data_IF_884318564339
#
_entry.id   IF_884318564339
#
_cell.length_a   1.000
_cell.length_b   1.000
_cell.length_c   1.000
_cell.angle_alpha   90.00
_cell.angle_beta   90.00
_cell.angle_gamma   90.00
#
_symmetry.space_group_name_H-M   'P 1'
#
loop_
_entity.id
_entity.type
_entity.pdbx_description
1 polymer ?
#
# COMPACT_ATOMS: atom_id res chain seq x y z
N UNK A 1 35.23 -14.42 4.93
CA UNK A 1 35.92 -14.64 5.71
C UNK A 1 34.51 -16.36 6.38
N UNK A 2 34.25 -16.91 6.01
CA UNK A 2 34.02 -19.00 6.73
C UNK A 2 32.89 -18.37 7.73
N UNK A 3 31.56 -18.77 7.87
CA UNK A 3 30.71 -20.22 8.41
C UNK A 3 29.76 -19.48 9.10
N UNK A 4 28.59 -20.25 8.15
CA UNK A 4 27.64 -20.45 8.94
C UNK A 4 26.94 -21.55 7.99
N UNK A 5 27.26 -22.47 7.30
CA UNK A 5 26.40 -23.50 6.50
C UNK A 5 26.61 -25.02 7.46
N UNK A 6 26.23 -25.63 8.07
CA UNK A 6 26.85 -27.17 8.81
C UNK A 6 27.16 -28.16 7.72
N UNK A 7 28.09 -28.40 7.76
CA UNK A 7 28.67 -29.19 6.96
C UNK A 7 28.35 -30.76 7.63
N UNK A 8 27.00 -31.56 7.32
CA UNK A 8 27.10 -32.87 7.98
C UNK A 8 26.55 -33.73 6.67
N UNK A 9 27.31 -34.32 6.45
CA UNK A 9 27.51 -35.35 5.33
C UNK A 9 28.96 -36.17 5.55
N UNK A 10 29.48 -36.64 6.17
CA UNK A 10 30.76 -37.32 5.85
C UNK A 10 30.84 -38.69 6.72
N UNK A 11 29.95 -39.70 6.90
CA UNK A 11 30.04 -40.73 7.46
C UNK A 11 29.42 -41.53 6.29
N UNK A 12 29.78 -42.97 5.89
CA UNK A 12 29.23 -44.19 5.12
C UNK A 12 27.93 -44.32 5.37
N UNK A 13 27.30 -44.02 4.02
CA UNK A 13 26.28 -45.06 3.70
C UNK A 13 25.07 -44.47 3.31
N UNK A 14 24.86 -44.18 1.59
CA UNK A 14 23.84 -43.77 0.94
C UNK A 14 22.79 -43.31 1.68
N UNK A 15 22.18 -41.98 1.36
CA UNK A 15 21.20 -41.42 1.03
C UNK A 15 20.23 -41.43 -0.11
N UNK A 16 19.70 -42.41 -0.45
CA UNK A 16 18.39 -42.63 -1.31
C UNK A 16 17.55 -41.37 -1.11
N UNK A 17 16.34 -40.64 -1.65
CA UNK A 17 15.47 -40.34 -1.49
C UNK A 17 15.34 -38.78 -1.03
N UNK A 18 15.53 -37.54 -2.70
CA UNK A 18 15.20 -36.23 -2.91
C UNK A 18 13.70 -36.48 -2.03
N UNK A 19 13.66 -36.52 -0.59
CA UNK A 19 11.59 -35.69 -0.76
C UNK A 19 11.97 -34.56 -0.70
N UNK A 20 11.03 -33.68 -1.39
CA UNK A 20 10.51 -32.85 -1.89
C UNK A 20 10.21 -32.39 -0.45
N UNK A 21 11.21 -31.50 0.10
CA UNK A 21 10.70 -30.69 1.83
C UNK A 21 9.30 -29.86 1.02
N UNK A 22 8.32 -30.52 1.22
CA UNK A 22 7.28 -29.34 1.20
C UNK A 22 7.78 -28.29 2.37
N UNK A 23 8.17 -26.78 1.82
CA UNK A 23 8.33 -26.07 2.69
C UNK A 23 6.60 -25.42 3.28
N UNK A 24 6.33 -26.25 4.34
CA UNK A 24 4.90 -26.01 4.85
C UNK A 24 5.42 -24.75 5.66
N UNK A 25 5.02 -23.87 5.02
CA UNK A 25 4.89 -22.40 6.19
C UNK A 25 4.37 -22.48 7.57
N UNK A 26 4.84 -21.92 8.29
CA UNK A 26 3.84 -22.41 9.85
C UNK A 26 2.42 -21.90 10.27
N UNK A 27 1.82 -21.21 9.16
CA UNK A 27 0.55 -21.10 9.05
C UNK A 27 -0.24 -21.90 7.53
N UNK A 28 0.30 -23.33 7.74
CA UNK A 28 -0.40 -24.29 6.87
C UNK A 28 -0.48 -23.96 5.71
N UNK A 29 -0.30 -22.64 4.89
CA UNK A 29 -0.40 -21.92 3.74
C UNK A 29 0.75 -21.77 2.55
N UNK A 30 0.33 -23.00 1.66
CA UNK A 30 2.09 -22.87 0.54
C UNK A 30 1.91 -21.73 -0.03
N UNK A 31 3.25 -21.79 -0.77
CA UNK A 31 2.81 -20.43 -1.68
C UNK A 31 2.45 -20.18 -2.82
N UNK A 32 1.40 -21.27 -2.93
CA UNK A 32 0.81 -21.59 -4.31
C UNK A 32 -0.86 -20.79 -3.73
N UNK A 33 -1.25 -21.04 -2.41
CA UNK A 33 -2.51 -20.46 -1.78
C UNK A 33 -2.35 -19.47 -1.91
N UNK A 34 -1.14 -18.90 -0.94
CA UNK A 34 -0.95 -17.22 -0.72
C UNK A 34 -0.76 -16.47 -2.33
N UNK A 35 -0.78 -17.21 -3.17
CA UNK A 35 -0.26 -16.36 -4.38
C UNK A 35 -1.90 -16.62 -4.98
N UNK A 36 -2.62 -17.49 -5.07
CA UNK A 36 -3.89 -17.87 -5.09
C UNK A 36 -4.65 -16.77 -4.43
N UNK A 37 -5.07 -16.54 -3.15
CA UNK A 37 -5.58 -15.39 -2.77
C UNK A 37 -5.18 -13.78 -2.82
N UNK A 38 -4.10 -13.47 -3.07
CA UNK A 38 -3.49 -12.62 -3.38
C UNK A 38 -3.96 -11.58 -4.48
N UNK A 39 -3.90 -13.05 -5.64
CA UNK A 39 -4.89 -12.40 -6.76
C UNK A 39 -6.24 -12.88 -7.11
N UNK A 40 -6.66 -13.29 -5.84
CA UNK A 40 -8.41 -13.50 -5.76
C UNK A 40 -8.57 -11.92 -4.85
N UNK A 41 -7.90 -11.14 -3.91
CA UNK A 41 -8.14 -9.96 -3.33
C UNK A 41 -7.63 -8.77 -4.23
N UNK A 42 -6.67 -8.86 -5.32
CA UNK A 42 -6.71 -8.11 -6.29
C UNK A 42 -8.32 -7.82 -7.40
N UNK A 43 -8.24 -9.07 -7.37
CA UNK A 43 -9.79 -9.21 -8.58
C UNK A 43 -10.79 -8.43 -7.63
N UNK A 44 -11.28 -8.76 -6.62
CA UNK A 44 -12.48 -8.15 -5.80
C UNK A 44 -12.47 -6.72 -5.67
N UNK A 45 -10.73 -5.85 -5.62
CA UNK A 45 -10.57 -4.85 -5.49
C UNK A 45 -10.92 -4.05 -7.18
N UNK A 46 -10.32 -4.72 -8.48
CA UNK A 46 -10.50 -4.35 -9.74
C UNK A 46 -12.12 -4.46 -9.55
N UNK A 47 -12.78 -5.29 -9.43
CA UNK A 47 -14.33 -5.66 -9.79
C UNK A 47 -15.21 -4.64 -8.85
N UNK A 48 -14.79 -4.41 -7.74
CA UNK A 48 -14.95 -2.93 -6.79
C UNK A 48 -15.14 -1.92 -7.92
N UNK A 49 -13.99 -1.53 -8.04
CA UNK A 49 -13.20 -0.13 -8.51
C UNK A 49 -14.08 -0.33 -10.06
N UNK A 50 -14.42 -1.21 -10.39
CA UNK A 50 -15.25 -1.03 -11.73
C UNK A 50 -16.54 -0.30 -11.51
N UNK A 51 -17.39 -1.23 -10.59
CA UNK A 51 -18.97 -0.88 -9.63
C UNK A 51 -18.98 0.44 -9.68
N UNK A 52 -17.73 0.75 -8.85
CA UNK A 52 -17.69 2.50 -8.79
C UNK A 52 -18.03 2.98 -9.63
N UNK A 53 -16.69 3.33 -10.33
CA UNK A 53 -16.73 3.89 -11.81
C UNK A 53 -17.52 3.67 -12.29
N UNK A 54 -18.25 2.77 -12.77
CA UNK A 54 -19.60 2.44 -13.27
C UNK A 54 -20.65 3.44 -12.59
N UNK A 55 -21.01 3.51 -11.42
CA UNK A 55 -22.08 4.49 -10.46
C UNK A 55 -21.62 5.88 -11.05
N UNK A 56 -20.01 6.49 -10.37
CA UNK A 56 -19.80 7.79 -11.14
C UNK A 56 -20.32 8.25 -12.65
N UNK A 57 -20.24 7.30 -13.30
CA UNK A 57 -20.31 7.63 -14.88
C UNK A 57 -21.66 7.65 -15.15
N UNK A 58 -22.84 6.33 -14.16
CA UNK A 58 -24.21 6.88 -14.39
C UNK A 58 -24.46 8.08 -13.96
N UNK A 59 -24.16 8.56 -12.80
CA UNK A 59 -24.30 10.44 -12.80
C UNK A 59 -23.99 11.56 -13.22
N UNK A 60 -22.85 11.33 -14.04
CA UNK A 60 -22.49 12.28 -14.93
C UNK A 60 -23.60 12.35 -16.25
N UNK A 61 -24.18 11.32 -16.70
CA UNK A 61 -25.18 11.08 -17.24
C UNK A 61 -26.42 12.00 -17.09
N UNK A 62 -26.63 12.49 -16.02
CA UNK A 62 -27.86 12.88 -15.37
C UNK A 62 -27.43 14.60 -15.56
N UNK A 63 -26.21 14.79 -16.07
CA UNK A 63 -25.72 16.20 -16.16
C UNK A 63 -25.70 16.63 -17.76
N UNK A 64 -26.45 15.54 -18.48
CA UNK A 64 -26.65 15.64 -19.90
C UNK A 64 -25.28 15.46 -20.85
N UNK A 65 -24.24 14.69 -20.52
CA UNK A 65 -23.38 14.28 -21.20
C UNK A 65 -23.55 13.34 -22.40
N UNK A 66 -23.29 13.07 -23.46
CA UNK A 66 -23.60 11.83 -24.38
C UNK A 66 -22.98 11.14 -24.40
N UNK A 67 -22.94 10.20 -22.93
CA UNK A 67 -22.02 8.89 -22.97
C UNK A 67 -22.74 8.35 -21.77
N UNK A 68 -24.41 7.66 -22.53
CA UNK A 68 -24.88 7.07 -21.07
C UNK A 68 -24.58 5.82 -20.56
N UNK A 69 -24.14 5.61 -19.41
CA UNK A 69 -23.84 4.23 -19.16
C UNK A 69 -22.45 3.63 -19.24
N UNK A 70 -21.59 4.84 -19.73
CA UNK A 70 -20.24 4.41 -20.47
C UNK A 70 -18.92 4.70 -19.37
N UNK A 71 -18.20 3.71 -18.55
CA UNK A 71 -16.87 4.14 -18.05
C UNK A 71 -15.99 4.87 -18.73
N UNK A 72 -15.61 4.26 -19.62
CA UNK A 72 -14.66 4.85 -20.76
C UNK A 72 -14.97 6.52 -20.86
N UNK A 73 -16.05 6.39 -21.34
CA UNK A 73 -16.47 8.15 -21.52
C UNK A 73 -16.30 8.97 -20.15
N UNK A 74 -16.63 8.46 -18.66
CA UNK A 74 -16.50 9.09 -17.57
C UNK A 74 -14.89 8.99 -17.27
N UNK A 75 -13.98 8.38 -17.52
CA UNK A 75 -12.92 8.04 -17.32
C UNK A 75 -12.04 9.49 -18.61
N UNK A 76 -12.28 9.34 -20.07
CA UNK A 76 -12.00 10.25 -21.06
C UNK A 76 -12.43 11.56 -20.61
N UNK A 77 -13.61 11.75 -20.13
CA UNK A 77 -14.42 12.84 -19.62
C UNK A 77 -13.25 13.36 -18.43
N UNK A 78 -13.11 12.73 -17.71
CA UNK A 78 -12.21 13.52 -16.48
C UNK A 78 -10.74 13.65 -16.86
N UNK A 79 -10.02 12.62 -17.16
CA UNK A 79 -8.89 12.88 -17.94
C UNK A 79 -8.54 14.54 -18.96
N UNK A 80 -9.52 14.64 -20.29
CA UNK A 80 -10.16 15.92 -20.86
C UNK A 80 -9.74 16.88 -20.01
N UNK A 81 -10.53 16.85 -18.66
CA UNK A 81 -10.70 17.67 -17.84
C UNK A 81 -8.36 18.52 -17.18
N UNK A 82 -8.50 17.28 -16.99
CA UNK A 82 -7.07 17.27 -15.98
C UNK A 82 -6.31 17.46 -17.73
N UNK A 83 -6.30 17.19 -18.63
CA UNK A 83 -5.19 17.53 -19.31
C UNK A 83 -5.65 18.87 -20.18
N UNK A 84 -6.60 19.23 -20.17
CA UNK A 84 -7.07 20.69 -20.88
C UNK A 84 -6.45 21.83 -20.06
N UNK A 85 -6.00 21.49 -18.47
CA UNK A 85 -5.55 22.66 -17.88
C UNK A 85 -4.25 22.83 -18.20
N UNK A 86 -3.85 24.29 -17.71
CA UNK A 86 -2.32 25.22 -17.90
C UNK A 86 -1.13 23.96 -16.99
N UNK A 87 -0.22 23.35 -17.25
CA UNK A 87 0.87 22.64 -16.43
C UNK A 87 1.28 23.18 -15.03
N UNK A 88 1.48 24.36 -14.92
CA UNK A 88 1.39 25.06 -14.33
C UNK A 88 0.62 24.72 -12.58
N UNK A 89 -0.57 25.38 -13.32
CA UNK A 89 -1.82 24.74 -12.20
C UNK A 89 -1.89 23.53 -12.00
N UNK A 90 -1.67 22.68 -12.72
CA UNK A 90 -1.77 21.39 -12.93
C UNK A 90 -1.08 20.66 -11.55
N UNK A 91 0.33 20.53 -11.47
CA UNK A 91 1.34 20.67 -11.07
C UNK A 91 1.49 21.49 -9.83
N UNK A 92 0.80 22.35 -9.68
CA UNK A 92 0.74 23.43 -8.35
C UNK A 92 -0.81 22.52 -7.77
N UNK A 93 -1.68 22.16 -7.69
CA UNK A 93 -2.94 21.33 -7.66
C UNK A 93 -2.42 19.98 -7.07
N UNK A 94 -1.63 19.15 -7.91
CA UNK A 94 -0.88 17.75 -7.52
C UNK A 94 -0.25 17.78 -6.75
N UNK A 95 0.63 18.89 -6.20
CA UNK A 95 1.88 19.00 -5.16
C UNK A 95 1.18 19.55 -3.83
N UNK A 96 0.41 20.86 -4.25
CA UNK A 96 0.11 21.43 -3.15
C UNK A 96 -1.36 21.19 -2.51
N UNK A 97 -1.97 20.63 -3.14
CA UNK A 97 -3.66 20.30 -2.62
C UNK A 97 -3.66 18.83 -2.46
N UNK A 98 -2.81 17.90 -3.47
CA UNK A 98 -2.89 16.40 -2.79
C UNK A 98 -2.08 15.69 -2.30
N UNK A 99 -0.53 16.38 -2.52
CA UNK A 99 0.53 15.76 -1.89
C UNK A 99 0.65 16.32 -0.47
N UNK A 100 0.59 17.51 -0.40
CA UNK A 100 1.03 18.58 0.59
C UNK A 100 -0.80 18.77 1.70
N UNK A 101 -1.46 18.79 0.90
CA UNK A 101 -3.70 18.60 1.63
C UNK A 101 -2.71 20.00 1.60
N UNK A 102 -2.59 21.25 1.29
CA UNK A 102 -2.49 22.40 1.88
C UNK A 102 -4.47 22.65 2.48
N UNK A 103 -5.52 22.44 1.94
CA UNK A 103 -7.08 22.83 2.20
C UNK A 103 -7.29 22.17 3.59
N UNK A 104 -6.73 21.19 3.95
CA UNK A 104 -6.31 20.90 5.60
C UNK A 104 -5.86 21.42 6.34
N UNK A 105 -4.62 22.01 6.24
CA UNK A 105 -3.99 22.79 6.46
C UNK A 105 -4.21 24.09 7.36
N UNK A 106 -5.29 24.79 6.51
CA UNK A 106 -5.56 26.07 6.96
C UNK A 106 -6.81 26.06 7.60
N UNK A 107 -7.55 24.37 8.30
CA UNK A 107 -8.41 24.43 8.72
C UNK A 107 -8.28 23.87 10.09
N UNK A 108 -7.07 23.16 10.01
CA UNK A 108 -6.54 22.73 11.56
C UNK A 108 -5.18 21.92 10.89
N UNK A 109 -3.71 22.62 11.89
CA UNK A 109 -2.54 22.06 11.95
C UNK A 109 -2.98 20.39 12.18
N UNK A 110 -3.56 20.45 13.16
CA UNK A 110 -2.98 19.14 14.08
C UNK A 110 -4.02 17.76 13.00
N UNK A 111 -4.89 18.19 12.60
CA UNK A 111 -6.07 17.27 11.46
C UNK A 111 -4.83 17.10 10.00
N UNK A 112 -3.70 18.24 9.74
CA UNK A 112 -2.82 18.23 8.69
C UNK A 112 -1.79 17.45 8.85
N UNK A 113 -0.78 17.23 10.00
CA UNK A 113 -0.12 16.52 10.71
C UNK A 113 -0.55 15.16 10.78
N UNK A 114 -1.50 14.76 10.70
CA UNK A 114 -2.03 13.46 11.09
C UNK A 114 -2.63 12.64 9.50
N UNK A 115 -2.97 13.39 8.86
CA UNK A 115 -3.44 13.22 7.64
C UNK A 115 -2.53 13.12 6.66
N UNK A 116 -1.06 13.89 7.07
CA UNK A 116 0.36 13.76 5.63
C UNK A 116 0.93 12.54 6.10
N UNK A 117 0.92 12.24 7.53
CA UNK A 117 1.98 10.83 7.96
C UNK A 117 1.15 9.77 7.16
N UNK A 118 -0.28 9.92 7.70
CA UNK A 118 -1.17 8.61 7.22
C UNK A 118 -1.16 8.42 5.99
N UNK A 119 -1.05 9.74 5.27
CA UNK A 119 -1.26 9.71 3.55
C UNK A 119 0.18 8.81 3.22
N UNK A 120 1.19 9.56 3.06
CA UNK A 120 2.38 9.54 2.55
C UNK A 120 3.51 8.09 3.69
N UNK A 121 3.11 8.01 4.45
CA UNK A 121 2.90 6.46 5.36
C UNK A 121 2.89 5.34 4.63
N UNK A 122 1.64 5.48 4.23
CA UNK A 122 1.01 3.93 3.94
C UNK A 122 0.82 4.28 2.46
N UNK A 123 1.16 5.50 1.47
CA UNK A 123 0.85 5.24 0.02
C UNK A 123 2.70 4.84 -0.50
N UNK A 124 3.43 5.69 0.51
CA UNK A 124 4.69 4.99 -0.27
C UNK A 124 5.18 3.51 0.43
N UNK A 125 4.77 3.41 1.40
CA UNK A 125 4.76 1.52 2.00
C UNK A 125 4.30 0.84 0.72
N UNK A 126 3.06 1.21 0.02
CA UNK A 126 2.20 0.69 -1.00
C UNK A 126 3.37 0.87 -2.22
N UNK A 127 3.73 1.73 -2.56
CA UNK A 127 4.86 1.71 -3.65
C UNK A 127 5.81 1.13 -3.53
N UNK A 128 6.79 1.33 -2.31
CA UNK A 128 7.72 0.48 -2.10
C UNK A 128 7.10 -1.13 -2.40
N UNK A 129 6.50 -1.42 -1.74
CA UNK A 129 5.81 -3.16 -1.27
C UNK A 129 5.05 -3.98 -3.07
N UNK A 130 4.87 -2.55 -4.48
CA UNK A 130 5.13 -2.43 -5.41
C UNK A 130 6.03 -2.48 -6.11
N UNK A 131 7.50 -1.85 -6.03
CA UNK A 131 8.38 -1.60 -6.28
C UNK A 131 9.19 -2.78 -6.25
N UNK A 132 9.33 -3.50 -5.16
CA UNK A 132 9.77 -4.62 -4.70
C UNK A 132 9.43 -6.14 -5.51
N UNK A 133 8.47 -6.15 -5.24
CA UNK A 133 6.92 -7.21 -6.01
C UNK A 133 7.98 -7.00 -7.90
N UNK A 134 7.50 -5.82 -8.21
CA UNK A 134 8.32 -5.69 -9.47
C UNK A 134 9.41 -6.49 -9.92
N UNK A 135 10.16 -6.31 -9.08
CA UNK A 135 12.08 -6.55 -9.42
C UNK A 135 12.24 -8.29 -8.96
N UNK A 136 11.09 -8.79 -7.95
CA UNK A 136 10.85 -10.02 -8.04
C UNK A 136 10.71 -10.70 -8.84
N UNK A 137 9.25 -9.87 -9.25
CA UNK A 137 8.97 -10.77 -11.01
C UNK A 137 9.71 -10.96 -12.14
N UNK A 138 10.67 -9.92 -12.19
CA UNK A 138 11.67 -9.33 -13.25
C UNK A 138 12.73 -10.67 -12.65
N UNK A 139 13.62 -10.57 -11.92
CA UNK A 139 14.63 -11.31 -11.58
C UNK A 139 13.80 -12.89 -11.28
N UNK A 140 12.93 -13.42 -11.11
CA UNK A 140 12.43 -14.71 -11.31
C UNK A 140 11.81 -14.88 -13.19
N UNK A 141 11.80 -14.02 -13.71
CA UNK A 141 11.55 -14.41 -15.22
C UNK A 141 13.09 -14.33 -16.20
N UNK A 142 13.99 -13.28 -15.38
CA UNK A 142 15.59 -13.76 -16.14
C UNK A 142 15.87 -15.26 -15.21
N UNK A 143 16.09 -15.81 -14.44
CA UNK A 143 16.25 -17.07 -13.87
C UNK A 143 15.02 -18.23 -14.97
N UNK A 144 13.99 -18.07 -15.29
CA UNK A 144 13.25 -18.81 -16.05
C UNK A 144 14.01 -18.91 -17.79
N UNK A 145 14.68 -17.93 -17.69
CA UNK A 145 15.51 -17.87 -18.91
C UNK A 145 16.58 -18.72 -19.16
N UNK A 146 17.14 -19.28 -18.05
CA UNK A 146 18.13 -19.41 -17.91
C UNK A 146 19.15 -18.65 -17.50
N UNK A 147 19.11 -17.39 -17.27
CA UNK A 147 20.60 -16.33 -16.96
C UNK A 147 20.22 -16.05 -15.64
N UNK A 148 21.74 -15.77 -15.19
CA UNK A 148 21.48 -15.04 -13.46
C UNK A 148 21.25 -12.93 -13.58
N UNK A 149 20.32 -13.18 -12.89
CA UNK A 149 20.27 -11.44 -12.69
C UNK A 149 21.05 -10.65 -11.93
N UNK A 150 21.24 -9.98 -12.47
CA UNK A 150 22.35 -8.63 -12.15
C UNK A 150 21.90 -8.40 -10.36
N UNK A 151 22.53 -8.04 -9.53
CA UNK A 151 22.12 -7.76 -8.19
C UNK A 151 22.15 -6.87 -8.01
N UNK A 152 21.35 -5.26 -8.72
CA UNK A 152 20.50 -4.35 -8.83
C UNK A 152 19.77 -4.63 -9.54
N UNK A 153 19.12 -6.11 -10.28
CA UNK A 153 17.69 -6.32 -10.55
C UNK A 153 17.25 -7.46 -9.95
N UNK A 154 17.66 -7.93 -8.72
CA UNK A 154 17.21 -8.76 -7.64
C UNK A 154 16.17 -7.81 -6.72
N UNK A 155 15.48 -8.72 -6.16
CA UNK A 155 14.54 -7.91 -5.34
C UNK A 155 15.27 -7.83 -3.65
N UNK A 156 16.48 -8.55 -3.47
CA UNK A 156 17.21 -8.20 -2.15
C UNK A 156 17.96 -6.58 -2.31
N UNK A 157 18.29 -6.64 -3.43
CA UNK A 157 19.19 -5.16 -3.64
C UNK A 157 18.16 -4.41 -3.20
N UNK A 158 16.85 -3.83 -3.98
CA UNK A 158 16.09 -3.29 -3.20
C UNK A 158 15.60 -3.05 -2.44
N UNK A 159 14.75 -4.22 -2.10
CA UNK A 159 14.44 -4.12 -0.55
C UNK A 159 15.76 -3.67 0.73
N UNK A 160 16.82 -4.54 0.99
CA UNK A 160 17.68 -4.15 1.35
C UNK A 160 18.61 -3.06 1.72
N UNK A 161 18.80 -2.84 0.43
CA UNK A 161 20.02 -1.43 0.23
C UNK A 161 19.50 -0.27 -0.16
N UNK A 162 17.81 -0.22 -0.90
CA UNK A 162 17.61 0.89 -1.56
C UNK A 162 16.98 1.60 -0.46
N UNK A 163 15.80 0.35 -0.18
CA UNK A 163 14.29 0.89 0.66
C UNK A 163 14.26 0.64 2.17
N UNK A 164 15.81 0.29 2.75
CA UNK A 164 15.74 -0.09 4.13
C UNK A 164 15.50 0.75 5.02
N UNK A 165 16.06 1.72 4.56
CA UNK A 165 15.91 3.11 5.90
C UNK A 165 14.47 3.45 4.90
N UNK A 166 14.15 4.04 3.87
CA UNK A 166 13.17 4.62 3.52
C UNK A 166 11.64 3.93 3.91
N UNK A 167 11.65 2.67 4.31
CA UNK A 167 10.54 1.83 4.33
C UNK A 167 10.44 1.98 6.15
N UNK A 168 11.65 1.95 6.91
CA UNK A 168 11.34 2.25 7.87
C UNK A 168 11.06 3.64 8.49
N UNK A 169 11.56 4.95 7.42
CA UNK A 169 11.17 5.98 8.00
C UNK A 169 9.52 6.04 7.58
N UNK A 170 8.88 5.57 6.34
CA UNK A 170 7.54 5.64 6.24
C UNK A 170 6.45 4.86 7.08
N UNK A 171 7.44 4.09 7.89
CA UNK A 171 6.58 2.90 8.56
C UNK A 171 6.51 3.98 9.86
N UNK A 172 7.13 4.36 10.50
CA UNK A 172 7.56 5.40 11.64
C UNK A 172 6.33 6.40 11.27
N UNK A 173 6.17 7.14 9.84
CA UNK A 173 5.37 7.74 9.78
C UNK A 173 4.17 7.44 9.84
N UNK A 174 3.70 6.44 9.27
CA UNK A 174 2.38 5.65 9.38
C UNK A 174 2.04 5.76 10.89
N UNK A 175 2.73 4.99 12.08
CA UNK A 175 2.79 4.68 13.11
C UNK A 175 2.39 6.06 14.07
N UNK A 176 3.01 7.04 13.87
CA UNK A 176 2.90 8.15 14.37
C UNK A 176 1.22 8.87 14.02
N UNK A 177 1.18 8.83 12.68
CA UNK A 177 0.08 9.27 12.39
C UNK A 177 -1.64 8.74 12.57
N UNK A 178 -1.12 6.92 12.46
CA UNK A 178 -2.48 6.56 13.19
C UNK A 178 -2.60 6.52 15.02
N UNK A 179 -1.66 6.69 15.23
CA UNK A 179 -1.23 7.24 16.84
C UNK A 179 -2.08 8.26 17.13
N UNK A 180 -2.09 9.92 16.35
CA UNK A 180 -2.65 10.42 16.91
C UNK A 180 -3.96 10.67 16.15
N UNK A 181 -4.12 10.01 15.22
CA UNK A 181 -5.80 9.45 14.77
C UNK A 181 -6.38 9.06 15.82
N UNK A 182 -5.52 7.87 16.53
CA UNK A 182 -6.70 7.10 17.90
C UNK A 182 -6.53 7.99 18.71
N UNK A 183 -5.63 8.14 19.46
CA UNK A 183 -5.88 9.65 20.40
C UNK A 183 -6.69 10.61 20.34
N UNK A 184 -6.74 11.25 19.10
CA UNK A 184 -8.21 12.48 19.15
C UNK A 184 -9.46 11.83 19.29
N UNK A 185 -9.69 10.36 18.51
CA UNK A 185 -10.78 10.08 18.45
C UNK A 185 -11.40 9.57 19.83
N UNK A 186 -10.32 9.37 20.97
CA UNK A 186 -10.58 8.91 22.11
C UNK A 186 -11.17 10.26 23.04
N UNK A 187 -9.90 11.23 22.88
CA UNK A 187 -9.63 12.47 23.49
C UNK A 187 -10.32 13.87 23.02
N UNK A 188 -10.43 14.03 21.99
CA UNK A 188 -11.61 14.86 21.77
C UNK A 188 -13.25 14.51 21.73
N UNK A 189 -13.96 15.43 22.36
CA UNK A 189 -15.28 14.85 22.56
C UNK A 189 -16.06 15.15 21.13
N UNK A 190 -15.85 16.50 20.19
CA UNK A 190 -16.25 16.66 19.18
C UNK A 190 -15.93 15.50 18.16
N UNK A 191 -14.63 15.10 17.82
CA UNK A 191 -14.72 13.77 16.98
C UNK A 191 -15.15 12.69 17.89
N UNK A 192 -15.11 11.82 18.70
CA UNK A 192 -15.96 11.06 19.51
C UNK A 192 -17.54 11.26 19.09
N UNK A 193 -17.92 12.26 18.85
CA UNK A 193 -19.54 12.42 18.92
C UNK A 193 -19.84 12.37 17.54
N UNK A 194 -18.43 12.61 16.61
CA UNK A 194 -18.78 12.27 15.06
C UNK A 194 -17.90 11.15 14.22
N UNK A 195 -18.33 9.94 15.39
CA UNK A 195 -17.35 8.86 15.26
C UNK A 195 -18.28 7.85 14.76
N UNK A 196 -18.14 7.37 13.82
CA UNK A 196 -19.12 6.08 13.43
C UNK A 196 -17.91 5.02 13.39
N UNK A 197 -19.05 3.70 13.60
CA UNK A 197 -18.72 2.40 13.37
C UNK A 197 -17.23 1.78 12.34
N UNK A 198 -17.79 2.48 10.90
CA UNK A 198 -16.98 2.23 9.74
C UNK A 198 -15.25 2.79 9.80
N UNK A 199 -15.17 4.17 11.19
CA UNK A 199 -14.36 4.86 11.49
C UNK A 199 -13.20 3.93 12.47
N UNK A 200 -13.58 3.68 13.46
CA UNK A 200 -13.21 2.49 14.37
C UNK A 200 -12.76 1.16 13.76
N UNK A 201 -13.43 0.57 13.00
CA UNK A 201 -13.18 -0.98 12.17
C UNK A 201 -11.87 -0.60 11.32
N UNK A 202 -12.18 0.33 10.47
CA UNK A 202 -10.68 0.90 9.13
C UNK A 202 -9.93 1.32 9.83
N UNK A 203 -9.89 2.53 11.59
CA UNK A 203 -8.55 3.21 11.87
C UNK A 203 -7.78 1.74 12.56
N UNK A 204 -8.74 0.87 13.27
CA UNK A 204 -8.49 -0.01 14.06
C UNK A 204 -7.61 -1.50 12.67
N UNK A 205 -8.07 -1.72 11.86
CA UNK A 205 -7.43 -2.72 11.42
C UNK A 205 -6.37 -2.07 10.38
N UNK A 206 -6.03 -1.00 10.21
CA UNK A 206 -4.75 -0.21 10.24
C UNK A 206 -3.72 0.02 11.00
N UNK A 207 -4.12 0.34 12.11
CA UNK A 207 -3.37 -0.15 13.48
C UNK A 207 -2.87 -1.72 13.39
N UNK A 208 -3.46 -2.67 13.24
CA UNK A 208 -3.28 -3.85 13.19
C UNK A 208 -2.24 -4.50 12.31
N UNK A 209 -2.71 -3.83 10.62
CA UNK A 209 -1.90 -3.81 9.72
C UNK A 209 -0.30 -3.32 9.96
N UNK A 210 -0.57 -2.40 10.51
CA UNK A 210 0.63 -1.73 10.51
C UNK A 210 1.69 -1.87 11.61
N UNK A 211 1.10 -2.13 13.10
CA UNK A 211 1.80 -3.17 13.94
C UNK A 211 2.33 -5.07 13.37
N UNK A 212 1.49 -5.75 12.65
CA UNK A 212 2.30 -6.81 11.98
C UNK A 212 3.40 -6.48 10.71
N UNK A 213 3.51 -5.23 10.02
CA UNK A 213 4.46 -4.87 9.22
C UNK A 213 5.74 -4.89 10.27
N UNK A 214 5.60 -4.06 11.23
CA UNK A 214 6.90 -4.24 12.13
C UNK A 214 7.47 -4.93 12.74
N UNK A 215 6.25 -6.10 13.21
CA UNK A 215 6.70 -7.39 13.77
C UNK A 215 7.67 -8.65 12.50
N UNK A 216 6.85 -7.81 11.21
CA UNK A 216 7.94 -9.15 9.79
C UNK A 216 8.97 -8.27 9.68
N UNK A 217 9.43 -7.15 9.75
CA UNK A 217 10.35 -6.53 9.74
C UNK A 217 11.65 -6.65 11.02
N UNK A 218 10.89 -6.73 12.42
CA UNK A 218 11.30 -6.69 13.56
C UNK A 218 12.16 -8.46 13.65
N UNK A 219 11.42 -9.51 13.27
CA UNK A 219 11.53 -10.49 13.34
C UNK A 219 13.15 -10.75 12.41
N UNK A 220 13.42 -10.20 11.16
CA UNK A 220 14.46 -9.99 10.32
C UNK A 220 15.91 -9.61 11.15
N UNK A 221 15.62 -8.88 11.81
CA UNK A 221 16.68 -8.39 12.58
C UNK A 221 17.23 -7.22 12.07
N UNK A 222 18.07 -6.38 12.44
CA UNK A 222 18.21 -4.98 11.70
C UNK A 222 17.80 -3.58 12.06
N UNK A 223 16.70 -3.61 12.84
CA UNK A 223 15.49 -3.20 12.83
C UNK A 223 16.17 -1.35 13.27
N UNK A 224 15.65 -0.17 12.15
CA UNK A 224 16.26 0.75 13.31
C UNK A 224 16.05 1.39 14.28
N UNK A 225 15.22 1.18 15.05
CA UNK A 225 15.17 1.40 16.34
C UNK A 225 15.09 0.42 17.22
N UNK A 226 15.13 -0.75 17.16
CA UNK A 226 15.43 -2.08 18.08
C UNK A 226 16.11 -2.88 17.47
N UNK A 227 16.79 -2.68 16.72
CA UNK A 227 18.13 -3.98 16.49
C UNK A 227 17.78 -5.15 16.11
N UNK A 228 18.41 -6.23 16.48
CA UNK A 228 18.17 -7.46 17.04
C UNK A 228 17.30 -8.10 18.02
N UNK A 229 16.50 -7.35 18.96
CA UNK A 229 16.06 -7.81 19.98
C UNK A 229 15.11 -8.83 19.75
N UNK A 230 14.75 -9.08 18.37
CA UNK A 230 13.82 -9.77 17.85
C UNK A 230 14.23 -11.29 17.10
N UNK A 231 15.56 -11.29 16.92
CA UNK A 231 16.35 -11.90 16.30
C UNK A 231 16.42 -13.62 16.58
N UNK A 232 15.52 -13.75 17.69
CA UNK A 232 15.35 -15.37 18.26
C UNK A 232 13.66 -15.68 17.37
N UNK A 233 12.81 -14.52 16.50
CA UNK A 233 11.69 -14.98 15.92
C UNK A 233 11.95 -15.00 14.89
N UNK A 234 13.54 -15.18 13.94
CA UNK A 234 13.75 -15.05 12.67
C UNK A 234 13.11 -16.00 11.62
N UNK A 235 13.45 -17.16 12.23
CA UNK A 235 12.66 -18.32 11.87
C UNK A 235 11.13 -18.26 11.28
N UNK A 236 10.28 -17.56 12.08
CA UNK A 236 9.09 -16.97 11.95
C UNK A 236 8.86 -15.91 10.97
N UNK A 237 10.15 -14.86 10.39
CA UNK A 237 10.04 -13.67 10.20
C UNK A 237 9.54 -13.93 8.33
N UNK A 238 9.42 -14.85 7.86
CA UNK A 238 8.87 -15.18 6.17
C UNK A 238 7.70 -15.35 6.40
N UNK A 239 6.74 -16.01 7.45
CA UNK A 239 5.64 -16.53 7.81
C UNK A 239 4.60 -14.84 8.40
N UNK A 240 5.43 -14.57 8.83
CA UNK A 240 5.05 -13.09 9.40
C UNK A 240 4.95 -12.14 8.11
N UNK A 241 5.72 -12.19 7.81
CA UNK A 241 5.92 -11.21 6.04
C UNK A 241 4.48 -11.70 5.36
N UNK A 242 4.22 -12.64 5.11
CA UNK A 242 3.07 -13.43 4.22
C UNK A 242 1.89 -12.89 4.64
N UNK A 243 1.58 -13.07 5.81
CA UNK A 243 0.59 -13.08 6.97
C UNK A 243 0.33 -11.67 6.66
N UNK A 244 1.28 -10.70 6.57
CA UNK A 244 1.18 -9.16 6.77
C UNK A 244 0.52 -8.62 5.13
N UNK A 245 1.29 -8.91 4.40
CA UNK A 245 0.96 -9.38 2.85
C UNK A 245 -0.17 -9.66 2.68
N UNK A 246 -0.92 -10.47 3.17
CA UNK A 246 -2.05 -11.13 2.87
C UNK A 246 -3.75 -10.20 3.56
N UNK A 247 -3.22 -10.01 4.73
CA UNK A 247 -4.18 -9.26 5.21
C UNK A 247 -4.13 -7.60 4.80
N UNK A 248 -3.09 -7.01 4.66
CA UNK A 248 -2.26 -5.80 4.16
C UNK A 248 -3.43 -5.55 2.37
N UNK A 249 -3.52 -7.11 1.83
CA UNK A 249 -4.35 -6.71 0.30
C UNK A 249 -5.53 -6.83 0.44
N UNK A 250 -5.65 -8.01 1.55
CA UNK A 250 -7.43 -8.08 1.52
C UNK A 250 -7.73 -6.50 2.47
N UNK A 251 -7.26 -5.84 3.40
CA UNK A 251 -7.93 -4.77 4.22
C UNK A 251 -7.28 -3.61 3.75
N UNK A 252 -6.51 -3.23 3.15
CA UNK A 252 -5.74 -2.22 2.51
C UNK A 252 -6.16 -1.63 1.13
N UNK A 253 -6.74 -3.01 0.10
CA UNK A 253 -6.69 -2.90 -0.82
C UNK A 253 -8.14 -4.02 -1.49
N UNK A 254 -8.31 -5.28 -1.26
CA UNK A 254 -9.46 -5.36 -1.69
C UNK A 254 -11.17 -4.65 -1.08
N UNK A 255 -10.72 -3.73 -0.02
CA UNK A 255 -12.03 -3.27 0.65
C UNK A 255 -12.03 -2.09 0.21
N UNK A 256 -10.99 -1.19 -0.42
CA UNK A 256 -11.19 0.39 -1.18
C UNK A 256 -12.52 0.42 -1.61
N UNK A 257 -13.36 -0.52 -2.57
CA UNK A 257 -14.08 0.13 -3.60
C UNK A 257 -15.25 -0.16 -2.30
N UNK A 258 -15.16 -0.76 -1.24
CA UNK A 258 -16.52 -0.68 -0.31
C UNK A 258 -16.57 -0.14 1.04
N UNK A 259 -16.08 0.86 1.10
CA UNK A 259 -15.68 1.24 2.21
C UNK A 259 -15.24 2.90 2.15
N UNK A 260 -15.66 3.55 3.22
CA UNK A 260 -14.48 4.71 3.17
C UNK A 260 -13.77 5.19 2.34
N UNK A 261 -12.24 3.54 2.44
CA UNK A 261 -11.11 4.04 1.81
C UNK A 261 -11.25 4.60 0.21
N UNK A 262 -12.79 4.55 -0.17
CA UNK A 262 -13.02 4.86 -1.75
C UNK A 262 -12.49 6.53 -2.10
N UNK A 263 -12.11 7.16 -0.69
CA UNK A 263 -11.84 8.77 -0.31
C UNK A 263 -10.51 8.78 -1.18
N UNK A 264 -9.45 8.02 -0.77
CA UNK A 264 -8.35 7.66 -1.44
C UNK A 264 -8.23 8.22 -2.93
N UNK A 265 -9.18 7.14 -3.62
CA UNK A 265 -9.54 7.34 -5.38
C UNK A 265 -10.45 8.81 -5.71
N UNK A 266 -11.42 8.98 -4.89
CA UNK A 266 -12.40 9.62 -5.14
C UNK A 266 -12.07 11.46 -4.93
N UNK A 267 -11.39 11.39 -3.68
CA UNK A 267 -11.05 12.92 -3.80
C UNK A 267 -10.30 13.59 -4.50
N UNK A 268 -8.91 12.74 -4.82
CA UNK A 268 -8.20 13.42 -5.76
C UNK A 268 -8.69 13.60 -7.28
N UNK A 269 -9.71 13.11 -7.59
CA UNK A 269 -10.34 12.65 -8.78
C UNK A 269 -11.12 14.05 -8.61
N UNK A 270 -12.15 14.39 -7.15
CA UNK A 270 -12.96 15.64 -7.49
C UNK A 270 -12.03 16.69 -7.35
N UNK A 271 -10.77 16.79 -6.58
CA UNK A 271 -9.98 17.95 -6.70
C UNK A 271 -9.35 18.54 -7.76
N UNK A 272 -8.70 17.13 -8.76
CA UNK A 272 -8.74 17.51 -10.44
C UNK A 272 -9.74 17.93 -10.74
N UNK A 273 -11.04 17.70 -11.12
CA UNK A 273 -12.01 17.96 -12.07
C UNK A 273 -12.82 19.20 -11.54
N UNK A 274 -12.06 19.67 -10.30
CA UNK A 274 -13.16 21.22 -10.09
C UNK A 274 -12.05 22.40 -10.18
N UNK A 275 -12.92 23.51 -11.32
CA UNK A 275 -11.78 24.27 -11.51
C UNK A 275 -11.30 25.03 -10.50
N UNK A 276 -10.37 25.88 -10.34
CA UNK A 276 -9.77 26.60 -9.64
C UNK A 276 -9.92 28.34 -10.05
N UNK A 277 -10.46 28.78 -8.50
CA UNK A 277 -10.44 30.42 -8.42
C UNK A 277 -9.40 30.92 -9.51
N UNK A 278 -8.22 30.79 -9.77
CA UNK A 278 -7.37 31.44 -11.28
C UNK A 278 -7.71 31.38 -12.54
N UNK A 279 -8.63 30.12 -12.84
CA UNK A 279 -9.32 29.41 -14.12
C UNK A 279 -10.32 30.58 -13.95
N UNK A 280 -11.08 30.59 -13.11
CA UNK A 280 -12.40 30.73 -13.29
C UNK A 280 -12.45 32.45 -13.39
N UNK A 281 -10.79 33.08 -12.77
CA UNK A 281 -10.88 34.95 -13.25
C UNK A 281 -9.59 35.10 -14.77
N UNK A 282 -9.81 33.60 -15.22
CA UNK A 282 -9.23 33.89 -16.85
C UNK A 282 -9.74 33.36 -17.38
N UNK A 283 -11.38 32.73 -17.37
CA UNK A 283 -12.30 32.57 -18.29
C UNK A 283 -12.92 33.71 -18.05
N UNK A 284 -13.23 34.77 -17.09
CA UNK A 284 -14.11 35.52 -16.98
C UNK A 284 -13.99 36.86 -17.52
#
# INVERSE_FOLDING_TARGET
MDKIFPRACAIRGGCKGKEEVEVAYYSGLTFGVMMTLSFAFVGIFLVGLYVQLKKYGLGASEYGGPGKNSIIWFIATILRMIFSRRLSVLVKTLVLELGLQTRILRRSPLRWVMHLFIFWGWTMLLVFSLLVFLFEIISLGIEHLGMEPAYYLTSEWWRDAVLAIPNDLFGYMLLIGITIAAVRRIVDAKTRAMTEMYDVVLLGGLIIITLTGFLAEWFRGGALLVGDAFVAFAPSAQAMALFHALISLAFCVALIPFTKYIHIIAAPLVILATPTEEEEREHA
#
